data_IF_629931493098
#
_entry.id   IF_629931493098
#
_cell.length_a   1.000
_cell.length_b   1.000
_cell.length_c   1.000
_cell.angle_alpha   90.00
_cell.angle_beta   90.00
_cell.angle_gamma   90.00
#
_symmetry.space_group_name_H-M   'P 1'
#
loop_
_entity.id
_entity.type
_entity.pdbx_description
1 polymer ?
#
# COMPACT_ATOMS: atom_id res chain seq x y z
N UNK A 1 6.49 28.94 -5.51
CA UNK A 1 7.71 29.51 -5.43
C UNK A 1 8.26 30.70 -6.38
N UNK A 2 8.57 31.91 -5.95
CA UNK A 2 9.08 32.70 -6.96
C UNK A 2 9.79 33.76 -5.80
N UNK A 3 10.81 34.25 -6.36
CA UNK A 3 11.31 35.63 -5.60
C UNK A 3 10.92 36.88 -6.51
N UNK A 4 10.64 37.03 -7.16
CA UNK A 4 10.00 37.43 -8.51
C UNK A 4 8.57 38.26 -8.17
N UNK A 5 8.51 39.29 -7.79
CA UNK A 5 7.01 40.29 -7.40
C UNK A 5 5.85 39.78 -8.30
N UNK A 6 6.10 39.75 -9.70
CA UNK A 6 4.99 40.21 -10.92
C UNK A 6 4.85 38.74 -11.11
N UNK A 7 5.89 37.83 -11.06
CA UNK A 7 5.43 36.26 -10.92
C UNK A 7 4.61 35.92 -10.12
N UNK A 8 4.64 36.63 -8.62
CA UNK A 8 3.76 35.48 -7.54
C UNK A 8 2.45 36.37 -7.27
N UNK A 9 2.29 37.82 -7.85
CA UNK A 9 1.38 38.38 -8.01
C UNK A 9 0.29 37.46 -9.16
N UNK A 10 1.03 37.16 -10.52
CA UNK A 10 0.05 36.64 -11.34
C UNK A 10 -0.18 35.14 -10.96
N UNK A 11 0.71 34.64 -10.08
CA UNK A 11 0.05 33.18 -9.33
C UNK A 11 -0.76 33.54 -8.23
N UNK A 12 -1.13 34.63 -7.36
CA UNK A 12 -1.32 34.65 -6.40
C UNK A 12 -3.27 34.77 -7.51
N UNK A 13 -2.85 35.85 -8.40
CA UNK A 13 -4.72 36.23 -9.37
C UNK A 13 -4.90 34.64 -9.42
N UNK A 14 -4.14 33.67 -10.22
CA UNK A 14 -4.38 32.64 -10.87
C UNK A 14 -4.97 31.61 -9.99
N UNK A 15 -4.57 31.79 -8.66
CA UNK A 15 -5.27 30.41 -7.51
C UNK A 15 -6.05 31.29 -6.70
N UNK A 16 -6.31 32.40 -6.80
CA UNK A 16 -7.82 33.39 -6.72
C UNK A 16 -8.91 32.82 -6.30
N UNK A 17 -9.58 31.82 -6.94
CA UNK A 17 -10.88 30.82 -6.84
C UNK A 17 -10.33 30.35 -6.01
N UNK A 18 -9.55 29.51 -5.35
CA UNK A 18 -9.23 28.21 -4.44
C UNK A 18 -8.92 29.34 -3.09
N UNK A 19 -8.37 30.44 -3.43
CA UNK A 19 -7.86 30.90 -2.03
C UNK A 19 -9.06 31.57 -1.38
N UNK A 20 -10.09 32.67 -2.23
CA UNK A 20 -11.52 32.36 -1.42
C UNK A 20 -12.52 31.25 -1.22
N UNK A 21 -11.84 30.07 -1.40
CA UNK A 21 -12.80 28.93 -0.66
C UNK A 21 -11.77 28.38 0.12
N UNK A 22 -10.93 29.20 0.99
CA UNK A 22 -10.36 29.07 1.95
C UNK A 22 -8.81 28.25 2.20
N UNK A 23 -8.64 27.76 0.65
CA UNK A 23 -7.01 26.98 0.17
C UNK A 23 -6.12 28.58 0.77
N UNK A 24 -5.02 27.40 1.38
CA UNK A 24 -4.26 28.55 1.96
C UNK A 24 -2.83 28.81 1.11
N UNK A 25 -2.37 29.83 0.77
CA UNK A 25 -1.52 30.06 -0.42
C UNK A 25 0.52 30.59 0.82
N UNK A 26 1.08 29.80 0.26
CA UNK A 26 2.48 30.09 0.87
C UNK A 26 3.50 31.05 -0.35
N UNK A 27 4.20 31.77 -0.34
CA UNK A 27 4.84 32.48 -0.87
C UNK A 27 6.37 31.74 -0.55
N UNK A 28 7.64 31.40 -1.24
CA UNK A 28 8.67 30.60 -1.02
C UNK A 28 9.34 31.07 -1.68
N UNK A 29 10.90 31.16 -1.87
CA UNK A 29 12.02 30.92 -3.23
C UNK A 29 11.45 29.51 -4.28
N UNK A 30 12.28 29.14 -5.19
CA UNK A 30 12.00 28.07 -6.02
C UNK A 30 12.12 26.66 -5.29
N UNK A 31 13.76 27.10 -4.35
CA UNK A 31 14.46 25.72 -3.78
C UNK A 31 13.71 25.42 -2.65
N UNK A 32 13.01 26.77 -2.12
CA UNK A 32 11.89 26.53 -0.72
C UNK A 32 10.44 25.90 -1.13
N UNK A 33 10.17 25.75 -1.87
CA UNK A 33 9.03 24.76 -2.87
C UNK A 33 8.72 23.67 -2.90
N UNK A 34 10.24 23.55 -3.94
CA UNK A 34 10.72 22.53 -3.72
C UNK A 34 11.06 21.55 -3.04
N UNK A 35 11.65 21.83 -1.70
CA UNK A 35 11.28 20.98 -0.73
C UNK A 35 10.75 20.96 0.04
N UNK A 36 9.32 22.05 0.35
CA UNK A 36 8.36 21.78 1.08
C UNK A 36 7.17 20.64 0.56
N UNK A 37 7.46 20.14 -0.94
CA UNK A 37 6.99 19.55 -1.33
C UNK A 37 7.63 17.94 -1.32
N UNK A 38 9.15 17.83 -1.46
CA UNK A 38 9.72 16.92 -0.66
C UNK A 38 9.40 16.28 0.18
N UNK A 39 9.94 17.35 1.42
CA UNK A 39 9.53 17.19 2.83
C UNK A 39 7.65 16.63 3.22
N UNK A 40 6.80 16.66 2.60
CA UNK A 40 5.79 16.64 2.84
C UNK A 40 5.82 15.48 2.11
N UNK A 41 5.81 14.70 1.59
CA UNK A 41 6.09 13.32 0.72
C UNK A 41 6.49 12.67 1.46
N UNK A 42 8.27 13.25 1.87
CA UNK A 42 8.29 12.20 2.72
C UNK A 42 7.99 11.98 3.97
N UNK A 43 7.39 13.05 5.02
CA UNK A 43 6.80 12.83 6.01
C UNK A 43 5.48 11.79 5.93
N UNK A 44 4.98 11.87 5.17
CA UNK A 44 3.50 10.63 4.81
C UNK A 44 4.04 9.71 4.37
N UNK A 45 5.29 9.49 3.76
CA UNK A 45 5.79 8.23 3.83
C UNK A 45 6.20 7.89 5.02
N UNK A 46 6.72 8.32 5.81
CA UNK A 46 7.55 8.02 7.45
C UNK A 46 5.91 7.72 8.70
N UNK A 47 5.10 8.46 8.03
CA UNK A 47 3.98 8.01 8.82
C UNK A 47 3.34 6.49 8.38
N UNK A 48 3.31 6.01 7.31
CA UNK A 48 2.60 5.05 6.20
C UNK A 48 3.89 3.60 6.85
N UNK A 49 4.91 3.85 6.71
CA UNK A 49 6.10 2.95 7.37
C UNK A 49 6.19 2.88 8.59
N UNK A 50 5.94 3.92 9.71
CA UNK A 50 6.08 3.92 11.12
C UNK A 50 4.33 3.17 11.45
N UNK A 51 3.24 3.10 11.04
CA UNK A 51 2.33 2.50 11.52
C UNK A 51 2.59 0.89 10.73
N UNK A 52 3.27 0.40 9.95
CA UNK A 52 3.64 -0.28 9.03
C UNK A 52 4.09 -1.57 10.21
N UNK A 53 5.10 -0.86 10.64
CA UNK A 53 6.29 -1.59 11.87
C UNK A 53 5.33 -1.64 13.07
N UNK A 54 4.76 -0.72 13.62
CA UNK A 54 3.45 -1.04 14.63
C UNK A 54 2.71 -2.10 14.38
N UNK A 55 2.25 -2.05 13.30
CA UNK A 55 1.52 -3.64 12.81
C UNK A 55 2.20 -4.94 12.62
N UNK A 56 3.25 -4.66 12.46
CA UNK A 56 4.60 -5.89 12.77
C UNK A 56 4.51 -6.54 14.43
N UNK A 57 4.72 -5.29 15.15
CA UNK A 57 4.58 -5.66 16.77
C UNK A 57 2.83 -5.90 17.30
N UNK A 58 1.88 -5.13 16.60
CA UNK A 58 0.82 -5.51 17.27
C UNK A 58 0.39 -7.33 17.14
N UNK A 59 0.37 -7.79 16.11
CA UNK A 59 0.38 -8.91 15.23
C UNK A 59 1.30 -10.07 16.86
N UNK A 60 2.58 -9.25 17.04
CA UNK A 60 3.04 -10.10 18.28
C UNK A 60 2.57 -10.33 19.35
N UNK A 61 2.18 -9.25 20.02
CA UNK A 61 1.70 -8.67 21.22
C UNK A 61 0.25 -8.91 21.52
N UNK A 62 -0.52 -9.55 20.20
CA UNK A 62 -1.92 -9.26 20.05
C UNK A 62 -2.64 -8.53 20.16
N UNK A 63 -2.35 -7.31 19.77
CA UNK A 63 -3.24 -5.98 20.11
C UNK A 63 -3.62 -5.76 18.62
N UNK A 64 -5.09 -4.84 17.86
CA UNK A 64 -5.37 -4.52 16.79
C UNK A 64 -4.95 -2.83 16.75
N UNK A 65 -4.12 -3.22 15.48
CA UNK A 65 -3.37 -2.08 14.66
C UNK A 65 -4.67 -1.16 14.29
N UNK A 66 -5.98 -1.24 14.43
CA UNK A 66 -6.66 -0.05 14.18
C UNK A 66 -7.09 0.41 15.33
N UNK A 67 -6.94 0.03 16.37
CA UNK A 67 -7.07 0.83 17.46
C UNK A 67 -6.17 1.60 18.32
N UNK A 68 -4.60 1.30 17.84
CA UNK A 68 -4.01 2.11 17.48
C UNK A 68 -3.59 3.27 16.80
N UNK A 69 -4.19 2.77 15.44
CA UNK A 69 -3.83 3.93 14.49
C UNK A 69 -5.25 4.84 15.23
N UNK A 70 -6.40 4.47 14.92
CA UNK A 70 -7.18 5.46 16.01
C UNK A 70 -7.06 5.96 17.08
N UNK A 71 -6.27 5.69 17.58
CA UNK A 71 -5.85 6.37 19.23
C UNK A 71 -4.86 7.36 18.96
N UNK A 72 -4.31 7.17 18.22
CA UNK A 72 -3.27 8.11 17.86
C UNK A 72 -3.57 8.77 16.78
N UNK A 73 -4.32 8.75 16.31
CA UNK A 73 -5.23 9.54 14.98
C UNK A 73 -6.09 10.39 15.86
N UNK A 74 -6.67 10.67 17.15
CA UNK A 74 -7.38 11.30 17.81
C UNK A 74 -6.35 12.73 18.52
N UNK A 75 -5.10 12.58 18.57
CA UNK A 75 -3.97 13.40 18.53
C UNK A 75 -3.97 14.38 17.15
N UNK A 76 -4.53 15.86 17.52
CA UNK A 76 -4.44 16.75 16.66
C UNK A 76 -3.19 17.24 15.87
N UNK A 77 -2.14 17.05 16.65
CA UNK A 77 -1.05 17.00 16.38
C UNK A 77 -0.19 15.67 15.42
N UNK A 78 -0.81 14.78 15.46
CA UNK A 78 -0.75 13.63 14.65
C UNK A 78 -1.66 13.86 13.64
N UNK A 79 -2.88 13.38 13.86
CA UNK A 79 -3.89 13.34 12.62
C UNK A 79 -3.85 11.96 12.21
N UNK A 80 -5.14 11.29 11.55
CA UNK A 80 -5.38 10.25 11.86
C UNK A 80 -5.36 9.50 10.13
N UNK A 81 -5.00 10.53 9.16
CA UNK A 81 -4.49 10.45 7.67
C UNK A 81 -3.06 9.94 7.79
N UNK A 82 -2.95 9.05 6.76
CA UNK A 82 -1.49 8.23 6.54
C UNK A 82 -1.47 7.11 7.69
N UNK A 83 -2.35 6.83 8.66
CA UNK A 83 -1.97 6.00 9.34
C UNK A 83 -2.92 4.52 9.18
N UNK A 84 -2.38 3.78 8.37
CA UNK A 84 -3.47 2.71 7.31
C UNK A 84 -2.21 1.56 7.58
N UNK A 85 -2.04 1.10 8.31
CA UNK A 85 -0.88 -0.27 7.66
C UNK A 85 -1.44 -0.98 6.52
N UNK A 86 -0.41 -1.73 5.76
CA UNK A 86 -0.57 -1.90 4.47
C UNK A 86 0.52 -2.85 3.85
N UNK A 87 0.31 -3.05 2.32
CA UNK A 87 1.33 -3.67 1.73
C UNK A 87 2.57 -2.85 1.77
N UNK A 88 2.81 -1.77 1.51
CA UNK A 88 3.82 -0.74 1.41
C UNK A 88 3.20 0.15 0.54
N UNK A 89 3.53 1.72 1.03
CA UNK A 89 3.75 2.55 -0.08
C UNK A 89 4.35 2.69 -1.16
N UNK A 90 3.48 3.24 -2.39
CA UNK A 90 3.93 2.68 -3.54
C UNK A 90 3.61 3.92 -4.39
N UNK A 91 3.36 3.55 -6.22
CA UNK A 91 3.32 4.40 -6.88
C UNK A 91 4.07 5.75 -7.66
N UNK A 92 4.24 6.52 -8.05
CA UNK A 92 4.89 7.39 -8.76
C UNK A 92 5.33 8.34 -8.15
N UNK A 93 5.16 9.12 -6.55
CA UNK A 93 4.97 10.10 -5.86
C UNK A 93 6.40 9.97 -4.58
N UNK A 94 5.81 9.09 -3.83
CA UNK A 94 6.18 8.90 -2.49
C UNK A 94 7.82 7.96 -2.85
N UNK A 95 8.22 6.91 -3.58
CA UNK A 95 9.27 6.15 -3.80
C UNK A 95 10.30 7.35 -4.77
N UNK A 96 10.39 8.26 -5.66
CA UNK A 96 10.86 9.42 -6.00
C UNK A 96 10.83 10.23 -5.27
N UNK A 97 10.12 10.61 -4.38
CA UNK A 97 10.50 12.32 -3.71
C UNK A 97 11.11 11.77 -2.72
N UNK A 98 11.12 10.56 -1.72
CA UNK A 98 11.84 10.14 -0.81
C UNK A 98 13.18 9.58 -1.18
N UNK A 99 13.75 9.05 -2.06
CA UNK A 99 14.98 8.84 -2.58
C UNK A 99 15.87 10.30 -3.23
N UNK A 100 14.98 11.62 -4.11
CA UNK A 100 15.26 12.33 -4.66
C UNK A 100 15.69 13.42 -3.37
N UNK A 101 14.92 13.74 -2.23
CA UNK A 101 15.74 14.55 -1.34
C UNK A 101 16.75 13.77 -0.36
N UNK A 102 16.62 12.02 -0.22
CA UNK A 102 17.85 11.69 0.26
C UNK A 102 19.78 12.26 -0.94
N UNK A 103 19.12 12.04 -2.35
CA UNK A 103 20.14 12.60 -2.81
C UNK A 103 20.35 13.64 -3.20
N UNK A 104 19.66 14.86 -3.00
CA UNK A 104 20.02 16.16 -2.62
C UNK A 104 20.34 16.50 -1.12
N UNK A 105 20.32 15.60 -0.19
CA UNK A 105 21.17 15.73 0.98
C UNK A 105 22.62 15.31 0.72
N UNK A 106 22.61 14.65 -0.09
CA UNK A 106 24.51 13.92 0.17
C UNK A 106 24.77 15.17 -1.06
N UNK A 107 24.22 15.79 -1.99
CA UNK A 107 24.75 16.77 -2.69
C UNK A 107 25.18 18.16 -1.44
N UNK A 108 24.76 18.62 -0.93
CA UNK A 108 24.73 19.45 0.08
C UNK A 108 25.84 18.91 1.32
N UNK A 109 26.44 17.59 1.42
CA UNK A 109 26.41 17.19 2.44
C UNK A 109 26.19 16.95 3.75
N UNK A 110 24.85 16.99 3.82
CA UNK A 110 24.00 16.50 4.96
C UNK A 110 23.34 15.23 4.81
N UNK A 111 22.74 14.80 6.20
CA UNK A 111 22.31 13.26 6.17
C UNK A 111 20.76 13.33 6.68
N UNK A 112 20.24 12.24 5.98
CA UNK A 112 18.81 12.62 6.03
C UNK A 112 18.45 10.73 6.85
N UNK A 113 18.86 10.61 8.25
CA UNK A 113 18.89 9.01 8.12
C UNK A 113 17.41 8.79 8.76
N UNK A 114 16.49 9.62 8.86
CA UNK A 114 14.98 8.97 9.31
C UNK A 114 14.65 8.91 7.66
N UNK A 115 14.88 9.24 6.92
CA UNK A 115 14.42 9.07 5.57
C UNK A 115 15.14 7.88 5.17
N UNK A 116 15.66 7.57 5.10
CA UNK A 116 17.13 6.82 4.21
C UNK A 116 16.30 5.49 5.04
N UNK A 117 16.13 5.39 6.38
CA UNK A 117 15.44 4.48 7.15
C UNK A 117 13.70 3.85 6.65
N UNK A 118 13.24 5.08 6.74
CA UNK A 118 12.05 5.25 5.74
C UNK A 118 12.15 4.37 4.53
N UNK A 119 12.75 4.28 3.51
CA UNK A 119 12.73 3.83 2.39
C UNK A 119 13.28 2.33 2.39
N UNK A 120 14.45 1.80 3.12
CA UNK A 120 15.07 0.82 4.06
C UNK A 120 13.61 -0.29 4.36
N UNK A 121 13.05 0.24 5.29
CA UNK A 121 12.10 -0.58 5.95
C UNK A 121 11.11 -0.76 4.97
N UNK A 122 10.21 0.76 4.19
CA UNK A 122 9.28 0.18 3.02
C UNK A 122 9.71 -1.37 2.09
N UNK A 123 10.81 -0.81 1.44
CA UNK A 123 11.75 -1.83 0.44
C UNK A 123 11.62 -3.49 0.96
N UNK A 124 11.98 -3.40 2.71
CA UNK A 124 11.98 -4.36 3.62
C UNK A 124 10.56 -5.17 4.01
N UNK A 125 9.32 -4.44 3.37
CA UNK A 125 7.96 -4.64 3.70
C UNK A 125 7.34 -5.69 2.77
N UNK A 126 7.80 -5.93 1.98
CA UNK A 126 7.45 -7.21 0.72
C UNK A 126 7.86 -8.43 0.98
N UNK A 127 9.38 -8.51 1.79
CA UNK A 127 9.91 -9.98 2.75
C UNK A 127 9.43 -10.10 3.55
N UNK A 128 8.83 -9.15 4.23
CA UNK A 128 8.07 -9.57 5.39
C UNK A 128 6.50 -10.25 5.73
N UNK A 129 5.91 -9.51 4.46
CA UNK A 129 4.50 -9.95 3.85
C UNK A 129 4.59 -11.65 3.20
N UNK A 130 5.44 -11.82 2.47
CA UNK A 130 5.83 -12.91 1.48
C UNK A 130 6.54 -13.92 2.55
N UNK A 131 7.38 -13.72 3.93
CA UNK A 131 7.52 -14.42 4.78
C UNK A 131 6.25 -14.92 5.47
N UNK A 132 5.06 -13.94 6.11
CA UNK A 132 3.75 -14.15 6.78
C UNK A 132 3.16 -15.33 5.78
N UNK A 133 2.85 -15.27 4.48
CA UNK A 133 2.08 -16.14 3.25
C UNK A 133 2.65 -17.15 3.45
N UNK A 134 4.05 -17.42 3.63
CA UNK A 134 4.51 -19.00 3.92
C UNK A 134 4.49 -19.45 5.20
N UNK A 135 3.97 -18.56 6.01
CA UNK A 135 3.72 -19.05 7.54
C UNK A 135 2.36 -19.44 7.33
N UNK A 136 1.37 -18.79 6.60
CA UNK A 136 -0.02 -19.32 6.72
C UNK A 136 -0.44 -20.68 5.86
N UNK A 137 0.37 -20.64 4.87
CA UNK A 137 0.50 -21.38 3.80
C UNK A 137 1.22 -23.03 4.38
N UNK A 138 2.13 -22.90 6.07
CA UNK A 138 2.57 -23.76 7.03
C UNK A 138 4.05 -24.14 5.76
N UNK A 139 4.24 -23.28 5.30
CA UNK A 139 5.45 -23.11 4.35
C UNK A 139 5.16 -24.06 2.96
N UNK A 140 4.44 -24.41 2.67
CA UNK A 140 4.08 -25.35 1.71
C UNK A 140 3.38 -24.51 0.66
N UNK A 141 4.33 -23.22 -0.29
CA UNK A 141 3.88 -22.45 -1.21
C UNK A 141 4.11 -23.69 -2.54
N UNK A 142 5.07 -24.54 -2.88
CA UNK A 142 4.88 -25.26 -4.22
C UNK A 142 3.25 -26.11 -4.40
N UNK A 143 3.15 -25.63 -5.96
CA UNK A 143 1.77 -26.12 -6.35
C UNK A 143 0.39 -25.31 -5.79
N UNK A 144 0.57 -24.21 -4.72
CA UNK A 144 -0.48 -23.62 -4.20
C UNK A 144 -0.82 -22.46 -5.39
N UNK A 145 -2.50 -22.16 -5.34
CA UNK A 145 -2.86 -21.47 -6.45
C UNK A 145 -3.19 -20.20 -5.60
N UNK A 146 -2.73 -19.16 -5.90
CA UNK A 146 -2.85 -17.71 -4.60
C UNK A 146 -3.36 -16.91 -6.00
N UNK A 147 -4.51 -16.38 -5.46
CA UNK A 147 -5.44 -15.22 -5.83
C UNK A 147 -4.74 -13.99 -5.18
N UNK A 148 -4.67 -13.12 -6.64
CA UNK A 148 -4.92 -11.28 -5.90
C UNK A 148 -5.69 -10.56 -6.10
N UNK A 149 -6.29 -10.19 -5.45
CA UNK A 149 -7.54 -9.42 -5.87
C UNK A 149 -7.06 -8.01 -5.53
N UNK A 150 -6.61 -7.40 -6.81
CA UNK A 150 -6.13 -6.26 -6.84
C UNK A 150 -4.54 -6.53 -6.82
N UNK A 151 -3.95 -5.65 -7.69
CA UNK A 151 -2.04 -5.80 -7.59
C UNK A 151 -1.95 -4.00 -8.09
N UNK A 152 -2.43 -2.61 -8.43
CA UNK A 152 -2.24 -1.45 -8.29
C UNK A 152 -1.54 -1.52 -6.82
N UNK A 153 -0.93 -0.18 -7.05
CA UNK A 153 -0.39 0.60 -5.76
C UNK A 153 -1.59 0.81 -4.77
N UNK A 154 -2.85 1.34 -5.19
CA UNK A 154 -3.65 1.95 -4.66
C UNK A 154 -4.90 1.65 -5.53
N UNK A 155 -6.00 1.60 -5.24
CA UNK A 155 -7.49 1.70 -5.45
C UNK A 155 -7.56 2.68 -6.50
N UNK A 156 -8.58 2.95 -7.60
CA UNK A 156 -8.65 4.18 -8.56
C UNK A 156 -8.14 4.39 -9.27
N UNK A 157 -6.98 3.90 -9.96
CA UNK A 157 -5.68 4.02 -10.79
C UNK A 157 -5.78 2.21 -11.27
N UNK A 158 -4.81 2.40 -12.56
CA UNK A 158 -4.72 1.38 -13.13
C UNK A 158 -2.92 1.29 -13.25
N UNK A 159 -2.44 2.25 -11.71
CA UNK A 159 -0.66 2.79 -11.99
C UNK A 159 -0.11 1.28 -11.00
N UNK A 160 0.75 0.34 -11.78
CA UNK A 160 1.43 -0.24 -11.31
C UNK A 160 2.43 0.08 -10.67
N UNK A 161 3.52 1.38 -11.02
CA UNK A 161 4.84 2.12 -10.68
C UNK A 161 4.74 1.50 -8.76
N UNK A 162 5.77 1.07 -8.52
CA UNK A 162 6.12 0.65 -7.14
C UNK A 162 5.42 -0.37 -5.97
N UNK A 163 3.90 -1.11 -6.83
CA UNK A 163 3.61 -2.14 -6.38
C UNK A 163 4.05 -3.09 -5.62
N UNK A 164 4.04 -3.57 -4.64
CA UNK A 164 4.28 -4.26 -3.70
C UNK A 164 4.38 -5.45 -4.36
N UNK A 165 3.39 -6.09 -5.39
CA UNK A 165 2.68 -6.93 -6.27
C UNK A 165 4.03 -7.20 -6.99
N UNK A 166 4.62 -6.51 -8.02
CA UNK A 166 5.87 -6.25 -8.57
C UNK A 166 6.91 -7.37 -8.18
N UNK A 167 6.73 -7.38 -6.83
CA UNK A 167 7.91 -7.99 -6.06
C UNK A 167 7.17 -8.94 -5.10
N UNK A 168 5.98 -8.94 -4.83
CA UNK A 168 5.81 -10.46 -4.23
C UNK A 168 4.91 -11.67 -5.03
N UNK A 169 4.44 -11.34 -6.61
CA UNK A 169 3.90 -12.16 -7.20
C UNK A 169 5.45 -12.57 -7.56
N UNK A 170 5.85 -12.40 -8.43
CA UNK A 170 7.42 -13.16 -8.92
C UNK A 170 7.74 -13.62 -7.88
N UNK A 171 8.08 -13.58 -6.43
CA UNK A 171 8.62 -14.60 -5.40
C UNK A 171 7.84 -15.42 -4.95
N UNK A 172 6.38 -15.45 -4.94
CA UNK A 172 5.78 -16.81 -5.07
C UNK A 172 5.96 -17.60 -5.93
N UNK A 173 6.02 -17.02 -7.44
CA UNK A 173 6.22 -17.97 -8.06
C UNK A 173 7.38 -19.02 -8.30
N UNK A 174 8.72 -18.29 -8.09
CA UNK A 174 9.77 -19.09 -7.62
C UNK A 174 10.07 -19.83 -6.51
N UNK A 175 9.28 -20.10 -5.61
CA UNK A 175 8.50 -20.56 -4.62
C UNK A 175 7.23 -21.62 -5.01
N UNK A 176 7.00 -21.59 -6.75
CA UNK A 176 6.32 -22.80 -7.27
C UNK A 176 4.85 -22.69 -6.96
N UNK A 177 4.82 -21.15 -6.53
CA UNK A 177 3.25 -20.89 -6.63
C UNK A 177 2.53 -20.86 -7.94
N UNK A 178 1.48 -21.01 -8.19
CA UNK A 178 0.62 -20.84 -9.20
C UNK A 178 -0.59 -19.51 -9.09
N UNK A 179 -0.25 -18.49 -9.68
CA UNK A 179 -1.04 -17.14 -9.57
C UNK A 179 -2.02 -16.66 -10.46
N UNK A 180 -3.18 -16.66 -9.82
CA UNK A 180 -4.37 -15.61 -10.88
C UNK A 180 -4.93 -14.19 -9.79
N UNK A 181 -5.09 -13.41 -11.01
CA UNK A 181 -4.90 -11.85 -10.28
C UNK A 181 -6.41 -11.21 -10.85
N UNK A 182 -7.35 -10.61 -10.02
CA UNK A 182 -8.09 -9.46 -10.75
C UNK A 182 -7.92 -8.40 -10.35
N UNK A 183 -7.99 -7.77 -11.30
CA UNK A 183 -7.89 -5.96 -10.89
C UNK A 183 -9.01 -5.42 -11.78
N UNK A 184 -9.86 -4.71 -11.08
CA UNK A 184 -11.08 -3.23 -11.93
C UNK A 184 -10.45 -2.69 -12.75
N UNK A 185 -9.08 -2.69 -12.59
CA UNK A 185 -8.64 -1.47 -13.83
C UNK A 185 -7.93 -2.48 -14.75
N UNK A 186 -8.38 -3.46 -15.21
CA UNK A 186 -7.49 -4.55 -15.59
C UNK A 186 -6.39 -5.22 -16.04
N UNK A 187 -6.38 -5.94 -17.03
CA UNK A 187 -4.77 -6.87 -17.33
C UNK A 187 -3.61 -5.70 -16.74
N UNK A 188 -2.58 -6.43 -16.50
CA UNK A 188 -1.64 -5.57 -16.52
C UNK A 188 -0.27 -6.64 -17.51
N UNK A 189 0.44 -5.96 -17.81
CA UNK A 189 1.52 -5.84 -19.20
C UNK A 189 2.64 -6.50 -18.15
N UNK A 190 2.67 -5.74 -16.92
CA UNK A 190 3.84 -6.08 -15.91
C UNK A 190 4.31 -7.73 -15.75
N UNK A 191 3.45 -8.59 -15.94
CA UNK A 191 3.18 -9.94 -15.17
C UNK A 191 3.10 -11.06 -16.48
N UNK A 192 3.42 -10.51 -17.78
CA UNK A 192 3.51 -11.47 -19.02
C UNK A 192 4.58 -12.36 -19.04
N UNK A 193 5.52 -11.79 -18.79
CA UNK A 193 7.08 -12.49 -18.79
C UNK A 193 6.86 -13.49 -17.54
N UNK A 194 5.70 -13.92 -17.13
CA UNK A 194 5.70 -15.02 -15.83
C UNK A 194 4.30 -16.18 -16.28
N UNK A 195 4.95 -17.10 -16.88
CA UNK A 195 4.23 -18.52 -17.34
C UNK A 195 2.99 -18.98 -16.37
N UNK A 196 3.78 -18.52 -15.03
CA UNK A 196 2.24 -18.86 -14.07
C UNK A 196 1.89 -17.99 -13.26
N UNK A 197 1.01 -16.73 -13.80
CA UNK A 197 0.28 -15.89 -13.91
C UNK A 197 -0.70 -15.77 -15.14
N UNK A 198 -1.89 -15.62 -14.23
CA UNK A 198 -2.80 -15.24 -15.31
C UNK A 198 -4.32 -14.28 -14.36
N UNK A 199 -4.27 -13.40 -15.78
CA UNK A 199 -5.55 -12.58 -15.56
C UNK A 199 -6.80 -13.38 -15.47
N UNK A 200 -7.66 -12.69 -14.90
CA UNK A 200 -9.22 -12.94 -14.96
C UNK A 200 -9.90 -11.94 -14.63
N UNK A 201 -10.73 -12.41 -15.35
CA UNK A 201 -11.63 -11.41 -16.14
C UNK A 201 -12.87 -10.69 -15.05
N UNK A 202 -13.06 -11.84 -14.00
CA UNK A 202 -13.57 -12.11 -13.04
C UNK A 202 -13.49 -12.04 -11.42
N UNK A 203 -14.16 -11.83 -10.55
CA UNK A 203 -13.74 -12.00 -8.84
C UNK A 203 -13.72 -13.81 -9.13
N UNK A 204 -14.71 -14.25 -9.43
CA UNK A 204 -15.16 -15.50 -9.04
C UNK A 204 -14.47 -16.64 -9.78
N UNK A 205 -13.76 -16.45 -11.26
CA UNK A 205 -12.85 -17.12 -11.84
C UNK A 205 -11.62 -16.97 -11.43
N UNK A 206 -11.36 -16.09 -10.68
CA UNK A 206 -10.18 -15.22 -10.04
C UNK A 206 -9.76 -16.38 -9.25
N UNK A 207 -11.03 -16.73 -7.92
CA UNK A 207 -11.00 -17.07 -6.52
C UNK A 207 -11.23 -18.45 -6.64
N UNK A 208 -11.79 -19.11 -7.74
CA UNK A 208 -12.43 -20.59 -6.97
C UNK A 208 -11.88 -21.99 -7.32
N UNK A 209 -10.78 -21.74 -7.12
CA UNK A 209 -9.56 -23.08 -6.55
C UNK A 209 -8.24 -22.34 -6.07
N UNK A 210 -8.79 -20.80 -5.27
CA UNK A 210 -7.74 -20.64 -4.55
C UNK A 210 -7.51 -21.43 -3.43
N UNK A 211 -6.43 -21.38 -2.65
CA UNK A 211 -5.75 -21.81 -1.54
C UNK A 211 -6.02 -20.99 -0.92
N UNK A 212 -5.36 -19.76 -1.34
CA UNK A 212 -5.36 -18.59 -0.54
C UNK A 212 -5.55 -17.11 -1.22
N UNK A 213 -6.55 -16.45 -0.77
CA UNK A 213 -6.80 -15.24 -1.41
C UNK A 213 -6.10 -14.02 -0.78
N UNK A 214 -5.46 -13.15 -1.87
CA UNK A 214 -4.69 -11.88 -0.75
C UNK A 214 -5.64 -10.89 -1.15
N UNK A 215 -5.93 -9.66 -0.33
CA UNK A 215 -6.47 -8.57 -1.46
C UNK A 215 -5.40 -7.80 -0.79
N UNK A 216 -4.99 -7.19 -2.20
CA UNK A 216 -3.66 -6.42 -1.86
C UNK A 216 -3.94 -5.13 -1.87
N UNK A 217 -5.02 -4.72 -3.18
CA UNK A 217 -5.33 -3.30 -3.35
C UNK A 217 -6.67 -3.05 -2.91
N UNK A 218 -7.12 -1.92 -2.29
CA UNK A 218 -8.32 -1.54 -1.18
C UNK A 218 -9.82 -1.20 -2.22
N UNK A 219 -9.80 -1.86 -3.28
CA UNK A 219 -10.80 -1.84 -4.31
C UNK A 219 -12.47 -1.76 -3.57
N UNK A 220 -13.53 -0.66 -3.62
CA UNK A 220 -14.27 -1.09 -3.02
C UNK A 220 -15.25 -2.18 -3.36
N UNK A 221 -15.08 -2.92 -4.62
CA UNK A 221 -15.66 -4.55 -5.11
C UNK A 221 -15.55 -5.42 -4.16
N UNK A 222 -14.46 -5.20 -3.48
CA UNK A 222 -13.88 -6.81 -2.60
C UNK A 222 -14.51 -6.01 -1.05
N UNK A 223 -15.22 -5.26 -0.85
CA UNK A 223 -16.30 -5.16 0.89
C UNK A 223 -16.98 -6.04 0.65
N UNK A 224 -17.60 -6.36 -0.63
CA UNK A 224 -18.95 -6.53 -0.20
C UNK A 224 -19.19 -8.24 -0.81
N UNK A 225 -17.87 -8.83 -0.93
CA UNK A 225 -17.76 -10.21 -1.14
C UNK A 225 -18.39 -11.09 -0.56
N UNK A 226 -18.55 -11.92 -0.60
CA UNK A 226 -19.21 -13.38 -0.01
C UNK A 226 -17.99 -14.26 -0.31
N UNK A 227 -17.06 -14.19 0.80
CA UNK A 227 -15.89 -15.53 0.64
C UNK A 227 -15.97 -16.88 1.13
N UNK A 228 -17.21 -17.27 1.41
CA UNK A 228 -17.40 -18.55 1.38
C UNK A 228 -17.84 -19.09 -0.11
N UNK A 229 -18.25 -18.37 -0.94
CA UNK A 229 -18.93 -18.96 -2.38
C UNK A 229 -18.32 -18.36 -3.60
N UNK A 230 -16.96 -17.83 -2.80
CA UNK A 230 -16.38 -17.79 -4.20
C UNK A 230 -15.11 -19.01 -3.92
N UNK A 231 -14.06 -19.59 -3.42
CA UNK A 231 -13.51 -20.58 -3.57
C UNK A 231 -14.67 -22.03 -3.24
N UNK A 232 -14.49 -22.73 -3.93
CA UNK A 232 -14.47 -24.35 -4.00
C UNK A 232 -14.38 -25.28 -3.14
N UNK A 233 -12.82 -24.54 -2.41
CA UNK A 233 -12.23 -25.05 -1.29
C UNK A 233 -12.67 -24.62 0.26
N UNK A 234 -12.97 -25.84 1.06
CA UNK A 234 -13.54 -25.64 2.39
C UNK A 234 -12.93 -24.35 3.47
N UNK A 235 -11.38 -24.84 3.11
CA UNK A 235 -10.24 -23.73 3.71
C UNK A 235 -9.67 -22.80 3.16
N UNK A 236 -10.27 -22.37 2.27
CA UNK A 236 -8.95 -21.37 1.89
C UNK A 236 -9.04 -19.64 2.85
N UNK A 237 -7.58 -19.67 2.53
CA UNK A 237 -7.10 -18.48 3.51
C UNK A 237 -7.16 -17.15 3.10
N UNK A 238 -8.03 -16.02 3.60
CA UNK A 238 -8.27 -14.92 3.12
C UNK A 238 -7.12 -13.95 3.75
N UNK A 239 -6.13 -13.62 3.42
CA UNK A 239 -5.08 -12.02 4.06
C UNK A 239 -5.87 -11.19 2.89
N UNK A 240 -6.21 -10.84 4.25
CA UNK A 240 -6.40 -8.85 3.81
C UNK A 240 -5.56 -7.93 4.26
N UNK A 241 -4.75 -7.68 3.12
CA UNK A 241 -3.54 -6.82 3.48
C UNK A 241 -3.72 -5.42 3.87
N UNK A 242 -5.01 -5.13 3.16
CA UNK A 242 -5.49 -3.56 3.55
C UNK A 242 -6.37 -3.28 4.74
N UNK A 243 -6.82 -4.68 5.57
CA UNK A 243 -7.94 -4.48 6.67
C UNK A 243 -8.90 -3.63 6.65
N UNK A 244 -9.74 -3.68 4.82
CA UNK A 244 -10.73 -3.71 4.23
C UNK A 244 -12.32 -4.39 5.11
N UNK A 245 -12.10 -5.36 5.23
CA UNK A 245 -12.93 -6.46 6.19
C UNK A 245 -13.02 -6.41 7.24
N UNK A 246 -14.58 -6.82 7.57
CA UNK A 246 -14.86 -6.92 9.20
C UNK A 246 -14.17 -8.61 9.90
N UNK A 247 -13.14 -8.14 10.88
CA UNK A 247 -12.81 -9.52 11.16
C UNK A 247 -14.10 -10.73 11.80
N UNK A 248 -14.78 -9.96 12.67
CA UNK A 248 -16.41 -10.36 13.19
C UNK A 248 -16.76 -10.83 12.33
N UNK A 249 -17.42 -10.13 11.08
CA UNK A 249 -17.89 -10.91 9.62
C UNK A 249 -17.05 -12.41 9.27
N UNK A 250 -16.00 -12.10 8.75
CA UNK A 250 -15.18 -13.10 8.83
C UNK A 250 -15.65 -14.03 9.72
N UNK A 251 -14.99 -14.28 10.59
CA UNK A 251 -15.64 -15.34 11.73
C UNK A 251 -16.77 -15.49 11.91
N UNK A 252 -17.89 -15.05 12.08
CA UNK A 252 -19.14 -14.94 12.13
C UNK A 252 -19.54 -16.13 10.52
N UNK A 253 -18.81 -15.87 9.49
CA UNK A 253 -18.97 -16.46 8.07
C UNK A 253 -17.87 -17.86 8.19
N UNK A 254 -17.23 -18.29 9.52
CA UNK A 254 -16.28 -19.21 9.47
C UNK A 254 -15.29 -18.98 8.15
N UNK A 255 -14.56 -17.92 8.19
CA UNK A 255 -13.60 -17.49 6.96
C UNK A 255 -12.30 -17.82 7.90
N UNK A 256 -11.28 -18.71 7.09
CA UNK A 256 -10.11 -18.76 7.81
C UNK A 256 -9.18 -17.09 7.69
N UNK A 257 -9.68 -16.02 7.98
CA UNK A 257 -9.32 -14.83 8.08
C UNK A 257 -7.99 -14.17 8.78
N UNK A 258 -6.83 -13.67 7.77
CA UNK A 258 -5.96 -12.54 8.30
C UNK A 258 -6.19 -11.63 8.02
N UNK A 259 -5.66 -9.87 9.03
CA UNK A 259 -5.80 -8.89 8.80
C UNK A 259 -3.91 -8.78 8.94
N UNK A 260 -3.52 -7.06 8.48
CA UNK A 260 -2.35 -6.85 9.15
C UNK A 260 -2.45 -6.31 10.00
N UNK A 261 -1.61 -7.00 11.01
CA UNK A 261 -1.49 -6.07 12.38
C UNK A 261 -2.73 -6.49 13.50
N UNK A 262 -3.20 -7.77 13.14
CA UNK A 262 -4.34 -8.29 13.79
C UNK A 262 -4.19 -9.66 14.60
#
# INVERSE_FOLDING_TARGET
GTSDKRANKLMHSLYAPLLSKGAKYVNSSRRGAELIKYASNAFLATKITFINELANLSEKIGVNIEDISIGMGLDKRIGGRFLRAGPAYGGSCFPKDTRAIVDTAKEFKTDLSIIKNVIKSNENRSKILLNRVSKLLKNKIKNKRITFLGVTFKANTDDMRESSSLVMIPSLISKGAKIKYYDPSGYKKDFDKFKNVSFSENIKSACIDADMIIIHTEWNDFKALNFKKLSSKKNVIVYDMRNILSPDKMKKDKINYFGIGR
#
